data_IF_931686608373
#
_entry.id   IF_931686608373
#
_cell.length_a   1.000
_cell.length_b   1.000
_cell.length_c   1.000
_cell.angle_alpha   90.00
_cell.angle_beta   90.00
_cell.angle_gamma   90.00
#
_symmetry.space_group_name_H-M   'P 1'
#
loop_
_entity.id
_entity.type
_entity.pdbx_description
1 polymer ?
#
# COMPACT_ATOMS: atom_id res chain seq x y z
N UNK A 1 -27.27 -10.45 -25.91
CA UNK A 1 -27.39 -10.13 -24.53
C UNK A 1 -25.89 -9.49 -24.58
N UNK A 2 -24.74 -10.12 -24.25
CA UNK A 2 -23.62 -9.87 -23.66
C UNK A 2 -23.00 -8.16 -24.36
N UNK A 3 -23.62 -7.60 -25.81
CA UNK A 3 -23.14 -6.28 -26.54
C UNK A 3 -23.93 -5.00 -25.89
N UNK A 4 -24.67 -5.58 -24.62
CA UNK A 4 -25.75 -4.20 -24.54
C UNK A 4 -24.80 -3.87 -22.96
N UNK A 5 -24.24 -4.79 -22.29
CA UNK A 5 -24.10 -4.32 -20.82
C UNK A 5 -22.51 -4.14 -20.78
N UNK A 6 -21.63 -5.00 -22.29
CA UNK A 6 -20.73 -3.62 -22.66
C UNK A 6 -20.67 -2.53 -22.83
N UNK A 7 -21.86 -1.86 -23.73
CA UNK A 7 -22.08 -0.63 -24.19
C UNK A 7 -22.78 0.17 -23.03
N UNK A 8 -23.38 -0.21 -21.99
CA UNK A 8 -23.62 0.06 -21.16
C UNK A 8 -22.54 0.58 -20.25
N UNK A 9 -21.36 -0.36 -19.66
CA UNK A 9 -20.63 0.03 -19.10
C UNK A 9 -19.49 0.75 -19.55
N UNK A 10 -19.23 0.72 -21.15
CA UNK A 10 -18.56 2.13 -21.50
C UNK A 10 -18.76 3.17 -21.81
N UNK A 11 -20.14 3.63 -21.59
CA UNK A 11 -20.84 4.69 -21.72
C UNK A 11 -20.88 5.54 -20.02
N UNK A 12 -21.21 4.48 -19.05
CA UNK A 12 -21.12 4.58 -17.64
C UNK A 12 -19.80 5.10 -17.02
N UNK A 13 -18.39 4.60 -17.77
CA UNK A 13 -17.06 4.70 -17.34
C UNK A 13 -16.78 6.15 -18.08
N UNK A 14 -17.27 6.85 -19.41
CA UNK A 14 -17.13 7.74 -19.55
C UNK A 14 -17.81 8.42 -19.01
N UNK A 15 -18.63 8.32 -18.07
CA UNK A 15 -19.52 9.57 -17.74
C UNK A 15 -19.16 9.98 -16.23
N UNK A 16 -18.87 8.80 -15.58
CA UNK A 16 -17.88 9.28 -14.11
C UNK A 16 -16.56 9.94 -14.26
N UNK A 17 -16.97 11.05 -13.48
CA UNK A 17 -15.88 12.36 -12.77
C UNK A 17 -14.93 12.05 -12.40
N UNK A 18 -13.85 11.37 -12.12
CA UNK A 18 -13.11 11.29 -11.18
C UNK A 18 -11.96 11.92 -11.11
N UNK A 19 -11.48 12.64 -9.83
CA UNK A 19 -10.61 13.67 -9.12
C UNK A 19 -9.34 12.41 -8.03
N UNK A 20 -8.06 12.94 -8.92
CA UNK A 20 -7.14 11.94 -8.41
C UNK A 20 -6.19 12.66 -7.66
N UNK A 21 -5.77 12.61 -6.53
CA UNK A 21 -5.16 13.74 -5.66
C UNK A 21 -3.80 12.81 -5.24
N UNK A 22 -2.37 13.88 -5.59
CA UNK A 22 -1.32 12.33 -5.37
C UNK A 22 0.01 13.52 -5.24
N UNK A 23 1.13 12.81 -4.89
CA UNK A 23 2.24 13.43 -4.53
C UNK A 23 2.84 13.37 -6.44
N UNK A 24 2.63 12.72 -6.68
CA UNK A 24 2.95 12.13 -8.33
C UNK A 24 4.81 12.28 -8.00
N UNK A 25 5.26 11.36 -7.29
CA UNK A 25 6.52 11.36 -6.99
C UNK A 25 7.04 9.39 -7.11
N UNK A 26 5.89 8.86 -7.22
CA UNK A 26 6.76 7.61 -7.07
C UNK A 26 5.84 6.67 -8.43
N UNK A 27 6.19 5.91 -9.04
CA UNK A 27 6.20 5.03 -9.83
C UNK A 27 4.94 4.33 -10.23
N UNK A 28 4.23 4.20 -8.82
CA UNK A 28 2.73 3.49 -8.33
C UNK A 28 1.72 4.53 -8.56
N UNK A 29 1.85 5.64 -8.07
CA UNK A 29 1.40 6.57 -8.61
C UNK A 29 0.89 7.17 -9.80
N UNK A 30 2.54 6.91 -10.49
CA UNK A 30 1.92 7.78 -11.81
C UNK A 30 0.86 6.29 -12.84
N UNK A 31 1.51 5.30 -12.23
CA UNK A 31 0.84 4.21 -13.21
C UNK A 31 -0.64 4.15 -12.90
N UNK A 32 -1.26 4.50 -11.02
CA UNK A 32 -2.68 4.96 -11.10
C UNK A 32 -3.09 5.94 -11.66
N UNK A 33 -2.53 7.07 -12.18
CA UNK A 33 -2.55 8.43 -13.17
C UNK A 33 -3.12 7.31 -14.73
N UNK A 34 -2.41 6.87 -14.92
CA UNK A 34 -2.30 6.49 -16.10
C UNK A 34 -3.50 5.19 -16.74
N UNK A 35 -3.89 4.33 -15.46
CA UNK A 35 -4.65 3.50 -15.15
C UNK A 35 -5.88 3.98 -15.16
N UNK A 36 -6.59 5.14 -14.76
CA UNK A 36 -7.27 5.83 -14.42
C UNK A 36 -7.90 6.25 -15.72
N UNK A 37 -7.12 7.02 -16.07
CA UNK A 37 -7.01 8.15 -17.44
C UNK A 37 -7.20 6.83 -18.90
N UNK A 38 -6.90 5.75 -18.80
CA UNK A 38 -6.92 4.50 -19.62
C UNK A 38 -8.90 4.71 -19.38
N UNK A 39 -9.02 4.22 -18.35
CA UNK A 39 -10.39 3.59 -18.08
C UNK A 39 -11.84 4.44 -18.24
N UNK A 40 -11.60 6.03 -17.68
CA UNK A 40 -12.40 6.68 -17.22
C UNK A 40 -12.19 7.74 -18.53
N UNK A 41 -13.58 8.75 -19.05
CA UNK A 41 -13.38 9.39 -20.03
C UNK A 41 -13.31 10.92 -19.20
N UNK A 42 -13.72 11.33 -17.77
CA UNK A 42 -13.56 12.26 -17.30
C UNK A 42 -12.45 12.42 -15.80
N UNK A 43 -11.11 12.56 -16.10
CA UNK A 43 -10.62 12.20 -15.24
C UNK A 43 -9.01 13.86 -14.87
N UNK A 44 -9.85 14.23 -13.58
CA UNK A 44 -8.58 15.53 -13.00
C UNK A 44 -7.75 14.82 -12.57
N UNK A 45 -6.35 15.34 -12.58
CA UNK A 45 -5.20 14.87 -11.77
C UNK A 45 -5.04 16.04 -11.21
N UNK A 46 -4.78 16.17 -9.59
CA UNK A 46 -4.58 17.27 -8.79
C UNK A 46 -3.05 16.82 -7.77
N UNK A 47 -1.94 17.76 -8.41
CA UNK A 47 -0.49 16.80 -7.49
C UNK A 47 -0.35 17.94 -7.06
N UNK A 48 1.12 17.57 -5.95
CA UNK A 48 1.98 18.19 -4.98
C UNK A 48 3.13 18.71 -5.88
N UNK A 49 3.30 19.80 -6.52
CA UNK A 49 4.78 20.38 -6.28
C UNK A 49 5.83 20.10 -6.04
N UNK A 50 6.46 18.98 -6.44
CA UNK A 50 7.97 19.49 -5.63
C UNK A 50 8.96 20.26 -5.54
N UNK A 51 9.11 20.79 -4.20
CA UNK A 51 9.57 21.97 -3.61
C UNK A 51 11.35 21.75 -4.18
N UNK A 52 11.35 21.04 -4.45
CA UNK A 52 12.99 20.60 -4.80
C UNK A 52 12.77 19.96 -6.31
N UNK A 53 13.44 20.51 -7.31
CA UNK A 53 13.69 19.63 -8.80
C UNK A 53 14.94 18.81 -8.63
N UNK A 54 14.59 17.47 -8.57
CA UNK A 54 15.86 16.49 -8.34
C UNK A 54 15.85 16.32 -9.67
N UNK A 55 17.25 16.58 -9.65
CA UNK A 55 18.66 16.14 -10.84
C UNK A 55 18.83 14.54 -10.71
N UNK A 56 18.49 14.71 -11.66
CA UNK A 56 18.61 13.35 -12.00
C UNK A 56 20.50 12.86 -12.54
N UNK A 57 20.77 12.39 -11.65
CA UNK A 57 22.59 11.97 -11.61
C UNK A 57 22.56 10.97 -12.76
N UNK A 58 24.05 10.40 -13.23
CA UNK A 58 24.14 9.33 -13.79
C UNK A 58 23.85 7.73 -13.22
N UNK A 59 24.09 8.36 -12.01
CA UNK A 59 23.85 7.02 -11.32
C UNK A 59 22.42 6.91 -10.88
N UNK A 60 21.58 7.79 -10.35
CA UNK A 60 20.43 7.56 -10.55
C UNK A 60 20.02 7.07 -11.39
N UNK A 61 20.21 6.96 -13.32
CA UNK A 61 19.78 6.75 -14.27
C UNK A 61 20.15 5.37 -14.50
N UNK A 62 21.51 4.96 -13.99
CA UNK A 62 21.87 3.54 -13.72
C UNK A 62 21.32 2.97 -13.24
N UNK A 63 20.94 3.48 -11.83
CA UNK A 63 20.06 2.55 -10.51
C UNK A 63 18.38 2.14 -11.11
N UNK A 64 17.71 2.86 -11.80
CA UNK A 64 16.44 2.41 -12.61
C UNK A 64 17.05 1.51 -13.49
N UNK A 65 17.99 1.16 -14.80
CA UNK A 65 17.87 0.79 -15.54
C UNK A 65 18.38 -0.64 -15.00
N UNK A 66 19.58 -0.55 -13.93
CA UNK A 66 19.59 -1.89 -13.22
C UNK A 66 18.25 -2.38 -12.64
N UNK A 67 17.21 -1.95 -12.07
CA UNK A 67 16.19 -2.17 -11.71
C UNK A 67 15.15 -2.68 -12.43
N UNK A 68 15.27 -2.05 -13.31
CA UNK A 68 14.39 -2.60 -14.83
C UNK A 68 14.65 -4.15 -15.29
N UNK A 69 15.97 -3.93 -15.68
CA UNK A 69 16.96 -5.53 -15.71
C UNK A 69 17.01 -6.14 -14.80
N UNK A 70 17.00 -6.32 -13.41
CA UNK A 70 16.13 -7.50 -12.23
C UNK A 70 15.33 -7.47 -12.71
N UNK A 71 14.48 -6.92 -12.42
CA UNK A 71 12.62 -7.13 -12.36
C UNK A 71 12.61 -8.00 -13.34
N UNK A 72 12.69 -7.24 -14.40
CA UNK A 72 12.73 -8.11 -16.00
C UNK A 72 13.30 -9.63 -16.14
N UNK A 73 14.41 -9.72 -15.72
CA UNK A 73 15.11 -11.16 -15.02
C UNK A 73 14.26 -12.19 -13.85
N UNK A 74 14.08 -11.29 -13.22
CA UNK A 74 12.80 -12.16 -11.99
C UNK A 74 11.62 -12.51 -12.39
N UNK A 75 10.82 -11.56 -13.56
CA UNK A 75 9.84 -12.10 -14.34
C UNK A 75 10.14 -13.09 -15.28
N UNK A 76 10.82 -13.27 -15.77
CA UNK A 76 11.65 -14.12 -16.90
C UNK A 76 11.66 -15.89 -16.16
N UNK A 77 12.44 -15.55 -15.31
CA UNK A 77 13.36 -16.92 -14.38
C UNK A 77 12.85 -17.10 -13.44
N UNK A 78 11.89 -16.48 -12.80
CA UNK A 78 11.25 -16.53 -11.47
C UNK A 78 9.70 -16.81 -11.93
N UNK A 79 9.28 -16.00 -12.64
CA UNK A 79 7.61 -15.47 -12.91
C UNK A 79 7.24 -14.94 -11.94
N UNK A 80 7.86 -14.04 -11.18
CA UNK A 80 7.39 -12.96 -10.12
C UNK A 80 6.40 -12.08 -11.41
N UNK A 81 5.01 -11.36 -10.48
CA UNK A 81 4.29 -10.19 -11.42
C UNK A 81 4.87 -9.00 -10.85
N UNK A 82 6.20 -8.63 -11.72
CA UNK A 82 5.98 -7.10 -11.89
C UNK A 82 5.40 -6.39 -13.27
N UNK A 83 5.22 -5.57 -13.03
CA UNK A 83 4.83 -4.58 -14.11
C UNK A 83 6.12 -3.79 -14.26
N UNK A 84 6.42 -3.88 -15.36
CA UNK A 84 7.75 -2.79 -15.74
C UNK A 84 7.45 -2.13 -16.38
N UNK A 85 6.15 -1.38 -16.99
CA UNK A 85 5.99 -0.43 -17.94
C UNK A 85 5.96 0.63 -17.12
N UNK A 86 5.45 0.67 -15.30
CA UNK A 86 5.44 1.96 -14.51
C UNK A 86 6.97 2.92 -14.65
N UNK A 87 8.09 1.90 -15.23
CA UNK A 87 9.35 2.08 -14.44
C UNK A 87 9.83 2.60 -15.84
N UNK A 88 9.93 2.92 -17.36
CA UNK A 88 10.22 2.98 -18.84
C UNK A 88 9.31 4.06 -18.77
N UNK A 89 8.24 4.39 -18.13
CA UNK A 89 7.29 5.76 -19.19
C UNK A 89 6.94 6.79 -17.99
N UNK A 90 7.47 7.60 -19.01
CA UNK A 90 7.70 9.00 -18.70
C UNK A 90 6.39 9.45 -17.70
N UNK A 91 6.73 10.54 -16.81
CA UNK A 91 5.51 11.32 -15.92
C UNK A 91 4.35 11.31 -16.71
N UNK A 92 3.65 11.15 -15.84
CA UNK A 92 2.03 11.26 -16.64
C UNK A 92 1.95 13.08 -16.39
N UNK A 93 0.92 13.29 -17.23
CA UNK A 93 0.86 14.67 -16.94
C UNK A 93 -0.40 14.97 -15.67
N UNK A 94 -0.05 15.82 -15.31
CA UNK A 94 -1.47 16.75 -13.95
C UNK A 94 -1.48 17.53 -14.53
N UNK A 95 -3.11 17.97 -14.26
CA UNK A 95 -3.91 18.63 -14.74
C UNK A 95 -3.70 20.15 -13.83
N UNK A 96 -3.57 20.29 -12.74
CA UNK A 96 -3.43 21.00 -11.41
C UNK A 96 -2.45 20.48 -10.38
N UNK A 97 -0.96 21.56 -10.33
CA UNK A 97 0.03 21.64 -9.43
C UNK A 97 0.00 22.83 -8.34
N UNK A 98 0.13 22.49 -7.07
CA UNK A 98 0.20 23.47 -6.01
C UNK A 98 1.17 22.61 -5.17
N UNK A 99 2.17 23.91 -4.66
CA UNK A 99 3.22 23.07 -3.16
C UNK A 99 2.41 22.84 -2.04
N UNK A 100 0.76 22.53 -1.99
CA UNK A 100 0.02 22.26 -0.98
C UNK A 100 -1.13 21.70 -1.97
N UNK A 101 -1.48 20.28 -1.63
CA UNK A 101 -2.74 19.88 -2.47
C UNK A 101 -3.70 20.05 -1.43
N UNK A 102 -3.47 20.93 -0.19
CA UNK A 102 -4.79 21.72 0.21
C UNK A 102 -5.14 22.83 -0.31
N UNK A 103 -4.55 23.48 -1.31
CA UNK A 103 -4.60 24.87 -1.78
C UNK A 103 -5.79 25.09 -2.26
N UNK A 104 -6.15 26.61 -2.09
CA UNK A 104 -7.27 27.09 -2.48
C UNK A 104 -6.99 26.56 -3.77
N UNK A 105 -6.31 27.00 -4.97
CA UNK A 105 -6.34 26.55 -6.76
C UNK A 105 -6.71 25.26 -5.93
N UNK A 106 -6.23 23.79 -6.21
CA UNK A 106 -6.47 22.58 -5.61
C UNK A 106 -8.11 22.47 -5.89
N UNK A 107 -8.79 23.39 -4.30
CA UNK A 107 -9.98 23.24 -3.77
C UNK A 107 -10.99 23.86 -5.37
N UNK A 108 -10.33 25.16 -6.08
CA UNK A 108 -11.42 25.48 -6.50
C UNK A 108 -11.34 24.53 -8.21
N UNK A 109 -10.12 24.00 -8.49
CA UNK A 109 -10.03 23.29 -9.88
C UNK A 109 -11.62 21.99 -9.38
N UNK A 110 -11.14 21.66 -8.09
CA UNK A 110 -11.88 20.43 -8.19
C UNK A 110 -13.40 20.73 -7.96
N UNK A 111 -13.94 21.74 -7.11
CA UNK A 111 -15.39 22.45 -7.61
C UNK A 111 -16.16 22.76 -8.86
N UNK A 112 -15.04 23.44 -9.18
CA UNK A 112 -15.25 23.14 -10.98
C UNK A 112 -15.85 22.10 -11.84
N UNK A 113 -14.88 21.29 -11.56
CA UNK A 113 -14.42 20.14 -12.13
C UNK A 113 -15.63 19.40 -11.49
N UNK A 114 -16.45 19.15 -10.37
CA UNK A 114 -17.69 18.46 -9.90
C UNK A 114 -17.26 16.78 -10.11
N UNK A 115 -16.33 16.57 -9.11
CA UNK A 115 -15.94 15.05 -8.84
C UNK A 115 -16.92 14.11 -8.71
N UNK A 116 -17.26 13.12 -8.88
CA UNK A 116 -18.65 12.04 -8.43
C UNK A 116 -17.70 10.67 -7.34
N UNK A 117 -16.13 11.03 -7.89
CA UNK A 117 -15.35 10.55 -6.35
C UNK A 117 -13.84 11.10 -6.05
N UNK A 118 -13.07 11.27 -5.51
CA UNK A 118 -11.51 11.74 -5.38
C UNK A 118 -10.94 10.38 -4.73
N UNK A 119 -9.82 10.08 -5.34
CA UNK A 119 -9.00 9.02 -5.31
C UNK A 119 -7.59 9.62 -5.13
N UNK A 120 -6.94 9.49 -3.55
CA UNK A 120 -5.81 9.97 -2.72
C UNK A 120 -4.85 9.03 -3.06
N UNK A 121 -3.67 9.32 -3.47
CA UNK A 121 -2.79 8.28 -3.27
C UNK A 121 -1.10 8.97 -2.78
N UNK A 122 -0.58 8.95 -1.77
CA UNK A 122 0.15 9.18 -1.13
C UNK A 122 1.10 10.97 -1.33
N UNK A 123 0.12 11.26 -0.64
CA UNK A 123 0.32 12.84 -0.63
C UNK A 123 0.04 13.54 1.10
N UNK A 124 -0.13 14.37 1.08
CA UNK A 124 -0.32 15.15 3.11
C UNK A 124 -1.88 14.39 3.69
N UNK A 125 -2.09 15.08 4.45
CA UNK A 125 -3.52 14.36 4.53
C UNK A 125 -4.43 16.08 4.21
N UNK A 126 -5.26 14.98 3.53
CA UNK A 126 -6.62 16.11 3.17
C UNK A 126 -7.37 16.23 4.23
N UNK A 127 -7.68 17.51 3.79
CA UNK A 127 -8.42 18.38 4.75
C UNK A 127 -9.73 18.38 4.59
N UNK A 128 -10.65 18.12 5.91
CA UNK A 128 -12.51 18.09 5.72
C UNK A 128 -13.07 19.21 3.93
N UNK A 129 -12.36 19.93 4.24
CA UNK A 129 -13.30 20.84 2.86
C UNK A 129 -13.21 20.21 1.78
N UNK A 130 -11.80 19.68 1.59
CA UNK A 130 -11.39 18.92 0.19
C UNK A 130 -12.02 17.70 -0.21
N UNK A 131 -12.41 17.02 1.06
CA UNK A 131 -12.96 15.84 0.88
C UNK A 131 -14.27 15.73 1.02
N UNK A 132 -14.92 16.94 1.39
CA UNK A 132 -16.22 17.31 0.75
C UNK A 132 -16.98 18.00 -0.76
N UNK A 133 -15.74 17.70 -0.95
CA UNK A 133 -16.04 18.34 -2.29
C UNK A 133 -16.87 17.13 -3.17
N UNK A 134 -16.83 15.93 -3.28
CA UNK A 134 -17.36 14.87 -3.62
C UNK A 134 -17.78 14.29 -2.86
N UNK A 135 -18.74 12.97 -2.54
CA UNK A 135 -20.04 12.42 -2.33
C UNK A 135 -19.13 11.15 -1.61
N UNK A 136 -18.10 10.82 -1.99
CA UNK A 136 -16.73 9.96 -1.75
C UNK A 136 -15.28 10.58 -2.11
N UNK A 137 -14.17 10.22 -0.84
CA UNK A 137 -13.28 10.29 -1.38
C UNK A 137 -12.46 8.82 -0.78
N UNK A 138 -11.51 8.67 -1.33
CA UNK A 138 -11.35 7.30 -0.98
C UNK A 138 -9.78 7.50 -1.19
N UNK A 139 -8.83 6.39 -0.55
CA UNK A 139 -7.23 6.66 -0.05
C UNK A 139 -6.97 5.34 -0.22
N UNK A 140 -5.67 5.01 -1.10
CA UNK A 140 -5.29 4.30 -1.31
C UNK A 140 -3.78 4.22 0.06
N UNK A 141 -4.05 2.90 0.78
CA UNK A 141 -2.76 3.02 2.14
C UNK A 141 -2.39 1.56 1.83
N UNK A 142 -1.08 1.75 1.83
CA UNK A 142 0.34 0.40 1.56
C UNK A 142 0.33 0.05 3.01
N UNK A 143 -0.70 -0.30 3.74
CA UNK A 143 -0.53 -0.97 5.22
C UNK A 143 -2.03 -1.89 5.08
N UNK A 144 -2.42 -2.45 6.48
CA UNK A 144 -3.34 -3.12 7.44
C UNK A 144 -3.69 -2.51 8.23
N UNK A 145 -5.08 -2.02 8.19
CA UNK A 145 -5.93 -1.16 9.12
C UNK A 145 -6.72 -2.38 9.97
N UNK A 146 -6.63 -1.57 11.31
CA UNK A 146 -6.19 -1.08 12.13
C UNK A 146 -4.86 -0.50 12.47
N UNK A 147 -4.21 -2.07 12.46
CA UNK A 147 -2.99 -1.92 13.02
C UNK A 147 -1.55 -1.16 12.57
N UNK A 148 -1.85 -0.84 11.35
CA UNK A 148 -0.54 0.05 10.41
C UNK A 148 -0.78 1.33 10.11
N UNK A 149 -1.67 2.21 10.59
CA UNK A 149 -2.24 3.38 10.01
C UNK A 149 -0.49 4.38 10.22
N UNK A 150 -0.95 5.35 9.14
CA UNK A 150 -0.09 6.21 8.94
C UNK A 150 0.84 5.91 7.92
N UNK A 151 2.30 6.60 8.06
CA UNK A 151 3.69 6.39 6.79
C UNK A 151 4.36 5.50 7.36
N UNK A 152 4.64 4.75 6.34
CA UNK A 152 5.89 3.78 5.94
C UNK A 152 5.25 1.85 6.52
N UNK A 153 4.17 1.97 6.58
CA UNK A 153 3.77 1.00 6.70
C UNK A 153 4.21 -0.62 6.87
N UNK A 154 4.73 -0.74 5.34
CA UNK A 154 5.20 -1.73 5.01
C UNK A 154 6.84 -1.97 5.55
N UNK A 155 7.25 -1.00 5.58
CA UNK A 155 8.83 -1.14 6.74
C UNK A 155 8.36 -1.21 8.40
N UNK A 156 7.41 -0.76 8.69
CA UNK A 156 7.08 -1.18 10.09
C UNK A 156 6.97 -2.57 10.03
N UNK A 157 5.85 -3.15 9.41
CA UNK A 157 5.37 -4.08 9.09
C UNK A 157 7.01 -5.33 9.46
N UNK A 158 7.98 -4.78 8.78
CA UNK A 158 9.11 -5.60 7.79
C UNK A 158 10.10 -5.29 9.92
N UNK A 159 9.70 -4.58 9.96
CA UNK A 159 10.92 -3.83 11.29
C UNK A 159 10.36 -4.87 12.34
N UNK A 160 9.08 -5.17 12.69
CA UNK A 160 8.40 -6.23 13.44
C UNK A 160 8.41 -7.57 13.36
N UNK A 161 8.72 -7.89 11.99
CA UNK A 161 8.93 -9.12 11.69
C UNK A 161 7.61 -9.77 11.74
N UNK A 162 6.35 -9.00 11.47
CA UNK A 162 4.60 -9.00 11.03
C UNK A 162 4.51 -9.38 9.74
N UNK A 163 4.94 -10.58 9.09
CA UNK A 163 5.28 -9.98 8.09
C UNK A 163 3.86 -10.47 6.85
N UNK A 164 2.82 -10.97 7.95
CA UNK A 164 1.68 -11.27 7.30
C UNK A 164 0.67 -10.03 7.49
N UNK A 165 1.03 -9.06 7.59
CA UNK A 165 0.11 -7.47 7.74
C UNK A 165 0.76 -6.86 6.15
N UNK A 166 1.54 -7.32 5.41
CA UNK A 166 2.26 -7.03 4.24
C UNK A 166 0.53 -7.02 3.18
N UNK A 167 0.28 -5.88 3.54
CA UNK A 167 -1.25 -5.83 2.89
C UNK A 167 -1.23 -4.33 2.12
N UNK A 168 -2.28 -3.48 1.60
CA UNK A 168 -2.74 -2.75 0.96
C UNK A 168 -4.11 -2.57 1.55
N UNK A 169 -5.27 -1.48 2.27
CA UNK A 169 -6.33 -0.68 2.52
C UNK A 169 -6.83 0.43 1.45
N UNK A 170 -8.14 -0.21 0.48
CA UNK A 170 -8.40 1.16 0.14
C UNK A 170 -9.77 1.53 1.18
N UNK A 171 -9.57 2.59 1.37
CA UNK A 171 -10.64 2.75 2.58
C UNK A 171 -11.15 4.35 2.13
N UNK A 172 -11.99 4.74 3.06
CA UNK A 172 -12.58 6.06 3.08
C UNK A 172 -11.73 7.11 3.77
N UNK A 173 -11.48 8.25 3.01
CA UNK A 173 -10.40 9.43 3.92
C UNK A 173 -11.83 10.38 4.59
N UNK A 174 -11.07 10.34 6.22
CA UNK A 174 -11.90 10.78 6.94
C UNK A 174 -10.74 11.98 7.29
N UNK A 175 -11.43 12.60 8.42
CA UNK A 175 -10.41 13.64 9.68
C UNK A 175 -9.51 13.09 10.54
N UNK A 176 -9.55 11.74 10.73
CA UNK A 176 -8.36 10.59 11.51
C UNK A 176 -7.79 10.07 10.29
N UNK A 177 -7.00 9.83 10.38
CA UNK A 177 -5.84 9.38 9.59
C UNK A 177 -6.22 7.75 9.44
N UNK A 178 -6.02 7.23 8.23
CA UNK A 178 -6.71 5.41 7.77
C UNK A 178 -7.51 5.09 8.97
N UNK A 179 -8.34 5.76 9.02
CA UNK A 179 -9.31 5.31 9.98
C UNK A 179 -11.08 5.27 9.42
N UNK A 180 -11.11 5.40 8.14
CA UNK A 180 -12.63 5.33 7.75
C UNK A 180 -12.54 4.04 6.94
N UNK A 181 -14.34 3.72 6.66
CA UNK A 181 -14.22 2.59 6.08
C UNK A 181 -13.84 1.99 5.34
N UNK A 182 -13.90 0.43 5.27
CA UNK A 182 -12.62 -0.28 4.17
C UNK A 182 -13.57 -1.21 3.88
N UNK A 183 -13.29 -0.50 2.10
CA UNK A 183 -13.75 -0.72 0.48
C UNK A 183 -13.01 -1.99 0.29
N UNK A 184 -11.48 -2.04 0.26
CA UNK A 184 -10.90 -3.14 -0.27
C UNK A 184 -9.75 -3.63 0.92
N UNK A 185 -9.27 -4.43 0.95
CA UNK A 185 -8.18 -5.22 1.64
C UNK A 185 -8.10 -6.36 1.42
N UNK A 186 -6.58 -6.38 1.30
CA UNK A 186 -5.96 -7.58 0.83
C UNK A 186 -4.45 -8.09 1.22
N UNK A 187 -4.05 -9.21 1.25
CA UNK A 187 -2.86 -9.71 1.33
C UNK A 187 -1.85 -9.60 0.66
N UNK A 188 -0.80 -8.96 0.67
CA UNK A 188 0.56 -8.85 -0.74
C UNK A 188 1.34 -10.08 -0.26
N UNK A 189 1.83 -11.13 -0.35
CA UNK A 189 2.54 -12.04 -0.04
C UNK A 189 3.96 -11.54 -0.54
N UNK A 190 4.82 -11.16 0.25
CA UNK A 190 6.23 -11.12 -0.66
C UNK A 190 6.86 -12.57 -1.17
N UNK A 191 7.72 -12.05 -2.57
CA UNK A 191 8.03 -13.56 -3.01
C UNK A 191 9.48 -13.61 -2.27
N UNK A 192 10.03 -15.23 -2.68
CA UNK A 192 11.22 -15.40 -1.63
C UNK A 192 12.39 -14.32 -2.25
N UNK A 193 12.33 -14.32 -3.06
CA UNK A 193 13.78 -13.59 -3.60
C UNK A 193 13.65 -12.10 -4.08
N UNK A 194 12.77 -11.89 -3.39
CA UNK A 194 11.91 -10.11 -3.80
C UNK A 194 12.37 -9.47 -2.21
N UNK A 195 13.28 -8.22 -2.78
CA UNK A 195 13.44 -7.01 -1.64
C UNK A 195 12.52 -6.31 -1.31
N UNK A 196 12.43 -5.79 0.16
CA UNK A 196 11.54 -4.50 0.61
C UNK A 196 10.61 -3.81 -0.21
N UNK A 197 12.28 -3.10 -0.91
CA UNK A 197 11.94 -1.90 -2.15
C UNK A 197 10.83 -2.71 -3.44
N UNK A 198 11.65 -3.42 -3.54
CA UNK A 198 10.79 -4.45 -4.79
C UNK A 198 9.12 -4.75 -4.50
N UNK A 199 8.88 -5.17 -3.41
CA UNK A 199 7.97 -5.41 -2.37
C UNK A 199 7.18 -4.59 -2.79
N UNK A 200 7.39 -3.11 -1.68
CA UNK A 200 6.37 -1.78 -2.13
C UNK A 200 6.38 -1.60 -3.36
N UNK A 201 7.12 -1.38 -4.48
CA UNK A 201 6.76 -1.20 -5.78
C UNK A 201 5.95 -2.13 -6.38
N UNK A 202 6.07 -3.18 -6.14
CA UNK A 202 4.98 -4.36 -6.51
C UNK A 202 3.29 -4.61 -6.00
N UNK A 203 3.27 -4.08 -4.44
CA UNK A 203 2.59 -3.77 -3.65
C UNK A 203 1.89 -2.12 -4.43
N UNK A 204 2.25 -1.38 -4.68
CA UNK A 204 1.54 0.17 -5.17
C UNK A 204 1.24 0.00 -6.87
N UNK A 205 1.46 -1.01 -7.47
CA UNK A 205 0.79 -1.46 -8.72
C UNK A 205 -0.15 -2.17 -8.06
N UNK A 206 -0.19 -3.09 -7.47
CA UNK A 206 -1.76 -4.30 -7.05
C UNK A 206 -2.57 -3.25 -6.32
N UNK A 207 -2.56 -2.24 -5.52
CA UNK A 207 -3.30 -1.50 -5.08
C UNK A 207 -3.43 -0.05 -5.67
N UNK A 208 -2.85 0.25 -6.75
CA UNK A 208 -3.65 0.88 -7.88
C UNK A 208 -4.79 0.22 -8.35
N UNK A 209 -4.79 -0.75 -9.15
CA UNK A 209 -5.26 -1.84 -9.60
C UNK A 209 -6.91 -2.06 -9.02
N UNK A 210 -6.51 -2.17 -7.51
CA UNK A 210 -7.30 -2.19 -6.22
C UNK A 210 -8.46 -1.28 -6.21
N UNK A 211 -7.93 0.02 -6.10
CA UNK A 211 -8.61 1.28 -6.45
C UNK A 211 -9.08 1.56 -7.53
N UNK A 212 -9.35 1.13 -8.72
CA UNK A 212 -9.79 0.91 -10.10
C UNK A 212 -11.34 0.16 -9.93
N UNK A 213 -10.46 -0.76 -9.17
CA UNK A 213 -11.42 -1.92 -9.39
C UNK A 213 -13.12 -1.67 -8.10
N UNK A 214 -12.17 -1.01 -7.25
CA UNK A 214 -13.21 -0.47 -6.03
C UNK A 214 -13.86 0.69 -6.41
N UNK A 215 -13.42 1.94 -7.01
CA UNK A 215 -14.28 2.74 -7.69
C UNK A 215 -15.07 2.09 -8.86
N UNK A 216 -14.92 1.36 -9.75
CA UNK A 216 -16.00 0.36 -10.35
C UNK A 216 -16.96 -0.30 -9.58
N UNK A 217 -16.45 -0.62 -8.84
CA UNK A 217 -17.54 -1.31 -7.83
C UNK A 217 -18.58 -0.36 -7.29
N UNK A 218 -18.39 0.36 -6.64
CA UNK A 218 -18.83 1.47 -5.90
C UNK A 218 -20.17 1.98 -6.94
N UNK A 219 -19.75 2.61 -8.18
CA UNK A 219 -20.19 3.12 -8.69
C UNK A 219 -21.27 2.10 -9.06
N UNK A 220 -21.18 0.76 -9.35
CA UNK A 220 -22.11 0.17 -10.04
C UNK A 220 -22.93 -0.57 -9.19
N UNK A 221 -23.04 -0.02 -7.56
CA UNK A 221 -23.54 -0.23 -6.59
C UNK A 221 -23.51 -1.44 -5.60
N UNK A 222 -22.37 -2.09 -6.02
CA UNK A 222 -21.55 -3.36 -4.82
C UNK A 222 -20.25 -2.40 -4.10
N UNK A 223 -21.42 -1.96 -3.35
CA UNK A 223 -20.63 -1.39 -2.11
C UNK A 223 -20.19 -2.52 -1.30
N UNK A 224 -19.00 -2.58 -0.77
CA UNK A 224 -18.75 -3.89 0.09
C UNK A 224 -17.96 -3.47 1.40
N UNK A 225 -18.12 -2.19 1.75
CA UNK A 225 -17.73 -1.54 3.09
C UNK A 225 -17.52 -2.06 4.16
N UNK A 226 -16.81 -1.92 5.24
CA UNK A 226 -16.79 -2.28 6.48
C UNK A 226 -16.64 -1.34 6.86
N UNK A 227 -16.77 -1.31 8.10
CA UNK A 227 -15.99 -0.35 9.69
C UNK A 227 -15.16 -1.13 10.26
N UNK A 228 -14.09 -0.55 9.92
CA UNK A 228 -12.61 -0.67 11.13
C UNK A 228 -12.78 -1.34 12.42
N UNK A 229 -12.54 -2.09 12.78
CA UNK A 229 -12.79 -2.76 13.93
C UNK A 229 -12.04 -2.22 15.08
N UNK A 230 -12.76 -1.42 16.42
CA UNK A 230 -12.14 -1.24 17.73
C UNK A 230 -11.05 -1.76 18.13
N UNK A 231 -9.91 -2.00 17.53
CA UNK A 231 -8.79 -3.08 18.61
C UNK A 231 -7.98 -2.13 18.64
N UNK A 232 -7.56 -1.10 19.30
CA UNK A 232 -7.19 -0.10 19.74
C UNK A 232 -5.66 0.46 17.89
N UNK A 233 -5.51 1.36 17.49
CA UNK A 233 -5.23 2.08 16.38
C UNK A 233 -3.75 2.48 16.52
N UNK A 234 -2.67 2.10 16.11
CA UNK A 234 -1.11 2.71 16.33
C UNK A 234 -1.23 3.80 14.73
N UNK A 235 -1.39 5.27 14.91
CA UNK A 235 -0.76 6.14 13.82
C UNK A 235 0.50 6.31 13.74
N UNK A 236 1.00 5.67 13.16
CA UNK A 236 2.52 5.64 12.89
C UNK A 236 2.94 7.14 12.47
N UNK A 237 3.83 7.92 12.49
CA UNK A 237 4.03 9.10 12.21
C UNK A 237 5.68 8.91 11.76
N UNK A 238 6.50 9.87 11.03
CA UNK A 238 7.69 10.16 10.63
C UNK A 238 8.57 9.61 11.79
N UNK A 239 8.11 10.90 13.43
CA UNK A 239 8.41 11.28 14.44
C UNK A 239 8.79 10.20 15.24
N UNK A 240 8.07 8.72 15.02
CA UNK A 240 8.82 7.37 15.57
C UNK A 240 9.25 6.56 14.71
N UNK A 241 9.97 6.70 13.71
CA UNK A 241 10.89 6.17 13.17
C UNK A 241 12.04 6.13 14.07
N UNK A 242 12.47 4.59 14.59
CA UNK A 242 13.88 4.48 15.73
C UNK A 242 15.04 5.42 14.69
N UNK A 243 15.92 5.19 14.96
CA UNK A 243 17.48 5.63 14.15
C UNK A 243 17.91 4.14 13.67
N UNK A 244 18.60 4.69 11.99
CA UNK A 244 18.36 3.23 11.41
C UNK A 244 16.77 2.65 10.66
N UNK A 245 16.15 3.17 10.56
CA UNK A 245 14.97 1.87 11.05
C UNK A 245 14.96 1.56 9.51
N UNK A 246 15.17 2.37 8.23
CA UNK A 246 15.25 1.73 7.29
C UNK A 246 16.11 0.64 6.99
N UNK A 247 17.42 0.50 6.92
CA UNK A 247 18.02 -0.27 7.11
C UNK A 247 17.92 -1.66 8.12
N UNK A 248 17.37 -1.52 9.14
CA UNK A 248 16.71 -2.67 10.23
C UNK A 248 15.68 -2.79 9.31
N UNK A 249 14.85 -2.36 8.98
CA UNK A 249 13.49 -3.12 7.89
C UNK A 249 13.93 -3.61 6.60
N UNK A 250 14.76 -3.22 5.77
CA UNK A 250 15.31 -3.82 4.80
C UNK A 250 15.84 -5.34 5.22
N UNK A 251 17.13 -4.97 6.87
CA UNK A 251 17.57 -6.32 7.01
C UNK A 251 16.84 -7.34 7.74
N UNK A 252 15.33 -7.02 8.21
CA UNK A 252 14.84 -7.60 8.89
C UNK A 252 13.86 -8.59 8.22
N UNK A 253 13.42 -8.31 6.88
CA UNK A 253 12.86 -8.24 5.37
C UNK A 253 13.99 -9.74 5.05
N UNK A 254 14.83 -9.53 5.02
CA UNK A 254 15.87 -10.77 4.54
C UNK A 254 16.42 -11.51 5.33
N UNK A 255 16.13 -11.56 6.92
CA UNK A 255 16.45 -12.23 7.82
C UNK A 255 15.89 -13.48 7.85
N UNK A 256 16.45 -14.53 8.69
CA UNK A 256 16.12 -15.85 8.88
C UNK A 256 14.17 -15.54 9.27
N UNK A 257 13.60 -14.96 10.11
CA UNK A 257 12.77 -14.70 9.90
C UNK A 257 11.52 -14.59 8.33
N UNK A 258 12.06 -13.29 7.74
CA UNK A 258 11.90 -13.32 6.81
C UNK A 258 11.74 -14.25 5.62
N UNK A 259 12.98 -14.72 5.24
CA UNK A 259 13.15 -16.16 4.70
C UNK A 259 11.98 -17.11 5.32
N UNK A 260 11.93 -17.51 6.54
CA UNK A 260 10.77 -18.44 6.75
C UNK A 260 9.32 -18.01 6.65
N UNK A 261 8.96 -16.94 6.57
CA UNK A 261 7.48 -16.52 6.12
C UNK A 261 7.22 -16.45 4.65
N UNK A 262 8.25 -16.29 3.92
CA UNK A 262 8.66 -15.97 2.28
C UNK A 262 8.28 -17.57 2.04
N UNK A 263 8.76 -18.46 2.71
CA UNK A 263 9.02 -19.92 2.64
C UNK A 263 7.27 -20.44 2.41
N UNK A 264 6.27 -20.03 3.28
CA UNK A 264 5.02 -20.46 2.92
C UNK A 264 4.31 -19.21 2.48
N UNK A 265 4.51 -19.07 1.48
CA UNK A 265 4.12 -17.84 0.50
C UNK A 265 3.95 -18.58 -0.98
N UNK A 266 2.99 -18.49 -1.84
CA UNK A 266 2.70 -19.34 -3.15
C UNK A 266 3.70 -18.86 -3.56
N UNK A 267 4.56 -19.81 -4.19
CA UNK A 267 5.80 -20.35 -5.06
C UNK A 267 5.14 -20.17 -6.55
N UNK A 268 5.97 -19.49 -7.61
CA UNK A 268 5.80 -18.78 -8.47
C UNK A 268 6.20 -19.16 -9.50
N UNK A 269 7.43 -20.46 -9.54
CA UNK A 269 8.07 -21.20 -10.95
C UNK A 269 8.75 -22.39 -9.79
N UNK A 270 9.43 -23.29 -11.49
CA UNK A 270 9.81 -24.59 -11.09
C UNK A 270 11.70 -23.99 -10.33
N UNK A 271 12.47 -23.20 -10.86
CA UNK A 271 13.17 -22.45 -10.55
C UNK A 271 13.43 -21.96 -9.44
N UNK A 272 12.34 -21.40 -8.89
CA UNK A 272 12.15 -20.81 -7.31
C UNK A 272 11.96 -22.18 -5.95
N UNK A 273 11.12 -22.92 -6.87
CA UNK A 273 11.24 -23.87 -6.21
C UNK A 273 12.33 -25.00 -5.89
N UNK A 274 13.21 -25.18 -6.91
CA UNK A 274 14.20 -25.91 -6.33
C UNK A 274 15.37 -25.22 -5.95
N UNK A 275 15.73 -23.81 -5.70
CA UNK A 275 16.57 -23.12 -5.25
C UNK A 275 16.16 -22.94 -4.04
N UNK A 276 14.80 -22.63 -3.18
CA UNK A 276 14.26 -22.73 -2.22
C UNK A 276 13.94 -24.04 -1.31
N UNK A 277 14.03 -24.88 -2.38
CA UNK A 277 14.15 -26.27 -1.57
C UNK A 277 15.55 -26.71 -0.79
N UNK A 278 16.79 -26.56 -1.67
CA UNK A 278 17.94 -26.41 -1.50
C UNK A 278 18.73 -25.34 -0.53
N UNK A 279 18.42 -23.98 -0.56
CA UNK A 279 18.40 -23.13 0.53
C UNK A 279 17.60 -23.11 1.81
N UNK A 280 16.42 -23.75 1.51
CA UNK A 280 15.41 -23.82 2.91
C UNK A 280 15.42 -25.49 3.26
N UNK A 281 16.29 -26.30 2.81
CA UNK A 281 16.14 -27.80 3.53
C UNK A 281 16.33 -27.76 5.29
N UNK A 282 16.74 -26.82 5.86
CA UNK A 282 17.13 -26.31 7.30
C UNK A 282 16.23 -25.61 7.89
N UNK A 283 15.38 -25.10 6.96
CA UNK A 283 14.49 -24.60 7.42
C UNK A 283 13.10 -25.09 7.93
N UNK A 284 12.80 -25.18 8.83
CA UNK A 284 11.59 -25.86 9.57
C UNK A 284 10.74 -25.78 8.50
N UNK A 285 9.94 -27.09 8.17
CA UNK A 285 8.78 -27.43 6.81
C UNK A 285 7.22 -27.32 7.32
N UNK A 286 7.19 -26.86 8.66
CA UNK A 286 5.52 -26.50 9.50
C UNK A 286 6.42 -25.47 10.62
N UNK A 287 5.67 -24.44 10.92
CA UNK A 287 5.62 -23.68 11.54
C UNK A 287 4.63 -24.02 12.07
N UNK A 288 5.12 -24.05 14.04
CA UNK A 288 3.90 -24.90 14.61
C UNK A 288 2.40 -24.00 14.18
N UNK A 289 1.43 -24.72 14.57
CA UNK A 289 -0.16 -23.98 13.64
C UNK A 289 -0.21 -22.80 15.07
N UNK A 290 0.39 -23.28 16.05
CA UNK A 290 0.39 -22.04 16.94
C UNK A 290 1.03 -20.65 16.86
N UNK A 291 2.27 -20.25 15.60
CA UNK A 291 2.62 -19.42 15.16
C UNK A 291 1.41 -18.15 14.77
N UNK A 292 0.25 -18.73 14.34
CA UNK A 292 -0.67 -17.68 13.66
C UNK A 292 -1.59 -17.07 14.65
N UNK A 293 -1.30 -17.81 16.17
CA UNK A 293 -2.34 -17.24 17.15
C UNK A 293 -1.62 -15.95 18.28
N UNK A 294 -0.09 -16.65 18.81
CA UNK A 294 0.42 -15.99 19.44
C UNK A 294 1.80 -15.73 18.76
N UNK A 295 2.15 -15.02 18.17
CA UNK A 295 3.48 -14.55 18.37
C UNK A 295 3.97 -13.16 17.52
N UNK A 296 3.72 -12.28 18.96
CA UNK A 296 4.92 -10.51 18.86
C UNK A 296 4.04 -10.21 20.27
N UNK A 297 3.95 -10.70 21.68
CA UNK A 297 4.05 -10.16 23.02
C UNK A 297 4.36 -10.60 23.72
N UNK A 298 5.18 -9.80 24.59
CA UNK A 298 5.48 -9.93 25.73
C UNK A 298 4.59 -9.78 26.45
N UNK A 299 3.71 -10.51 27.19
CA UNK A 299 2.50 -10.06 27.81
C UNK A 299 2.96 -10.41 29.42
N UNK A 300 2.70 -8.49 29.87
CA UNK A 300 2.57 -8.31 31.16
C UNK A 300 2.08 -7.70 31.75
N UNK A 301 2.01 -7.61 33.30
CA UNK A 301 0.89 -7.83 34.01
C UNK A 301 0.66 -5.95 33.91
N UNK A 302 1.23 -5.46 34.16
CA UNK A 302 2.00 -3.93 33.88
C UNK A 302 2.65 -3.44 32.83
N UNK A 303 2.68 -1.95 32.58
CA UNK A 303 4.27 -1.36 31.34
C UNK A 303 4.62 -0.45 32.66
N UNK A 304 6.03 -0.68 32.87
CA UNK A 304 6.71 -0.15 33.62
C UNK A 304 8.27 -0.18 33.14
N UNK A 305 8.43 0.76 32.56
CA UNK A 305 9.52 0.73 31.08
C UNK A 305 11.03 1.41 32.29
N UNK A 306 11.79 0.20 32.24
CA UNK A 306 13.14 1.07 31.75
C UNK A 306 14.02 -0.31 31.10
N UNK A 307 14.78 0.48 29.82
CA UNK A 307 15.00 -0.44 28.67
C UNK A 307 16.23 -0.95 28.74
N UNK A 308 16.55 -2.35 28.46
CA UNK A 308 17.59 -2.66 27.70
C UNK A 308 17.33 -4.27 27.27
N UNK A 309 16.94 -4.61 26.04
CA UNK A 309 17.37 -6.00 25.51
C UNK A 309 16.19 -6.83 25.51
N UNK A 310 14.96 -6.31 24.80
CA UNK A 310 13.85 -7.29 24.72
C UNK A 310 13.24 -6.77 23.52
N UNK A 311 12.13 -8.05 22.82
CA UNK A 311 12.01 -7.38 21.51
C UNK A 311 10.52 -6.40 21.75
N UNK A 312 10.25 -5.49 20.51
CA UNK A 312 9.79 -4.04 20.51
C UNK A 312 8.10 -3.87 20.61
N UNK A 313 7.49 -4.92 21.05
CA UNK A 313 5.89 -5.24 21.41
C UNK A 313 5.78 -6.39 22.42
N UNK A 314 5.15 -5.07 23.05
CA UNK A 314 4.55 -5.58 24.54
C UNK A 314 3.08 -5.25 24.63
N UNK A 315 2.38 -6.49 25.07
CA UNK A 315 1.04 -6.27 25.11
C UNK A 315 0.76 -6.50 26.46
N UNK A 316 -0.31 -5.20 27.42
CA UNK A 316 -1.03 -5.72 29.13
C UNK A 316 -2.00 -6.34 28.98
N UNK A 317 -1.70 -7.64 29.37
CA UNK A 317 -2.39 -8.97 30.33
C UNK A 317 -3.91 -8.56 29.79
N UNK A 318 -4.77 -7.87 30.39
CA UNK A 318 -5.81 -6.97 30.26
C UNK A 318 -6.00 -6.65 28.81
N UNK A 319 -5.74 -6.11 28.36
CA UNK A 319 -5.75 -5.98 26.36
C UNK A 319 -5.84 -7.26 25.52
N UNK A 320 -5.01 -7.85 25.94
CA UNK A 320 -4.83 -9.40 25.31
C UNK A 320 -6.33 -10.35 25.67
N UNK A 321 -6.60 -10.21 26.84
CA UNK A 321 -7.46 -11.21 27.50
C UNK A 321 -8.86 -10.19 26.75
N UNK A 322 -8.83 -9.13 26.37
CA UNK A 322 -9.92 -8.24 25.83
C UNK A 322 -10.36 -9.05 24.39
N UNK A 323 -8.69 -9.25 23.28
CA UNK A 323 -8.95 -10.09 22.47
C UNK A 323 -9.41 -11.03 22.08
N UNK A 324 -9.07 -11.80 23.04
CA UNK A 324 -9.51 -13.28 22.75
C UNK A 324 -10.94 -13.75 23.09
N UNK A 325 -11.41 -12.24 23.58
CA UNK A 325 -13.13 -12.41 23.88
C UNK A 325 -13.89 -12.23 22.48
N UNK A 326 -13.06 -11.68 21.45
CA UNK A 326 -13.43 -11.50 20.37
C UNK A 326 -13.99 -12.43 19.05
N UNK A 327 -13.01 -13.54 19.46
CA UNK A 327 -13.19 -14.62 18.51
C UNK A 327 -13.45 -15.73 19.59
#
# INVERSE_FOLDING_TARGET
MPHNLECAEIMFNKSLKVAILTGNNSPGQQYLIRLFRSEFGNVIVAAVKPEKVKRHTLRYTVGVVWKIICLSVKKILLRYDYSISPLIKSKPVVDVEALDINSSTISKALKEFTPDVICIYGTKKITGQILAIAPISLNIHNGFVPYYRGVSSGYWVSLESNFSYLSYSIHKATSTIDAGEVYSSQPVPPYFFESLPDHQYRQSIVSARAMLRTVKNIASGQDQSFKQPDLGSRNLRHKHKPHTFTAKAVQNFVSRNGALYKHTTPRTGRFENFFVKRLASNLPKKIANGWFIVNYHAIIDKIDFNTDGLPSIVTELKQFNRHLKIY
#
